data_IF_588852668501
#
_entry.id   IF_588852668501
#
_cell.length_a   1.000
_cell.length_b   1.000
_cell.length_c   1.000
_cell.angle_alpha   90.00
_cell.angle_beta   90.00
_cell.angle_gamma   90.00
#
_symmetry.space_group_name_H-M   'P 1'
#
loop_
_entity.id
_entity.type
_entity.pdbx_description
1 polymer ?
#
# COMPACT_ATOMS: atom_id res chain seq x y z
N UNK A 1 -11.07 -5.62 -18.15
CA UNK A 1 -10.93 -4.08 -16.76
C UNK A 1 -9.49 -4.16 -17.27
N UNK A 2 -8.59 -3.05 -17.51
CA UNK A 2 -7.54 -3.27 -18.08
C UNK A 2 -6.63 -3.32 -16.77
N UNK A 3 -5.74 -4.23 -16.69
CA UNK A 3 -5.06 -4.91 -15.83
C UNK A 3 -3.94 -3.82 -15.37
N UNK A 4 -4.28 -2.95 -14.28
CA UNK A 4 -3.09 -1.86 -14.26
C UNK A 4 -2.39 -2.07 -12.96
N UNK A 5 -2.07 -3.16 -12.90
CA UNK A 5 -0.53 -3.98 -12.13
C UNK A 5 0.78 -2.95 -12.78
N UNK A 6 0.63 -2.79 -14.29
CA UNK A 6 1.87 -1.80 -14.83
C UNK A 6 1.93 -0.73 -14.37
N UNK A 7 1.41 -0.20 -13.58
CA UNK A 7 1.02 1.68 -12.74
C UNK A 7 1.44 1.55 -11.48
N UNK A 8 2.87 1.86 -10.90
CA UNK A 8 3.21 1.51 -9.46
C UNK A 8 2.66 3.56 -8.95
N UNK A 9 2.10 3.10 -7.84
CA UNK A 9 2.23 4.42 -7.27
C UNK A 9 2.72 4.75 -5.85
N UNK A 10 3.32 5.70 -5.73
CA UNK A 10 4.19 5.79 -4.11
C UNK A 10 3.29 6.57 -3.24
N UNK A 11 2.86 5.92 -1.91
CA UNK A 11 1.97 6.94 -1.21
C UNK A 11 3.09 7.12 -0.05
N UNK A 12 3.06 8.04 0.17
CA UNK A 12 4.11 8.65 1.20
C UNK A 12 2.86 8.67 3.09
N UNK A 13 3.85 8.22 4.07
CA UNK A 13 3.55 8.34 5.10
C UNK A 13 2.46 6.99 5.53
N UNK A 14 2.84 5.70 4.50
CA UNK A 14 1.89 4.54 4.79
C UNK A 14 1.56 3.83 5.99
N UNK A 15 2.16 4.14 7.00
CA UNK A 15 2.29 3.49 8.40
C UNK A 15 0.89 3.91 9.31
N UNK A 16 -0.31 4.76 8.42
CA UNK A 16 -1.17 4.89 9.44
C UNK A 16 -1.95 5.96 8.70
N UNK A 17 -3.33 5.79 9.13
CA UNK A 17 -4.69 6.83 8.93
C UNK A 17 -4.87 7.06 7.54
N UNK A 18 -4.48 8.13 6.52
CA UNK A 18 -5.40 7.65 5.40
C UNK A 18 -4.20 7.45 4.34
N UNK A 19 -2.86 7.46 4.13
CA UNK A 19 -1.34 6.83 3.83
C UNK A 19 -1.98 5.47 3.47
N UNK A 20 -2.46 4.55 5.38
CA UNK A 20 -2.18 3.30 4.88
C UNK A 20 -3.96 2.58 4.12
N UNK A 21 -4.61 3.78 4.40
CA UNK A 21 -6.30 3.26 3.90
C UNK A 21 -5.85 3.47 1.72
N UNK A 22 -5.37 4.46 1.61
CA UNK A 22 -4.51 4.60 0.59
C UNK A 22 -4.13 3.76 -0.28
N UNK A 23 -2.92 2.92 0.48
CA UNK A 23 -2.06 2.00 -0.13
C UNK A 23 -2.88 0.84 -0.62
N UNK A 24 -3.65 0.79 0.34
CA UNK A 24 -4.53 -0.87 0.52
C UNK A 24 -5.11 -0.39 -0.58
N UNK A 25 -6.42 0.53 -0.42
CA UNK A 25 -7.18 1.08 -1.58
C UNK A 25 -6.89 0.94 -2.97
N UNK A 26 -5.04 1.46 -3.37
CA UNK A 26 -4.57 1.41 -4.41
C UNK A 26 -4.14 -0.34 -5.26
N UNK A 27 -3.86 -0.93 -3.89
CA UNK A 27 -3.73 -2.49 -4.27
C UNK A 27 -4.83 -3.38 -4.62
N UNK A 28 -5.97 -2.95 -4.19
CA UNK A 28 -7.55 -3.47 -4.36
C UNK A 28 -7.81 -3.09 -5.72
N UNK A 29 -7.33 -1.62 -6.19
CA UNK A 29 -7.81 -1.24 -7.67
C UNK A 29 -6.87 -1.89 -8.84
N UNK A 30 -5.66 -2.85 -8.29
CA UNK A 30 -5.16 -3.56 -8.67
C UNK A 30 -3.74 -2.60 -9.94
N UNK A 31 -3.43 -1.21 -8.73
CA UNK A 31 -1.88 -0.55 -9.00
C UNK A 31 -0.98 -1.55 -8.45
N UNK A 32 0.54 -1.64 -8.46
CA UNK A 32 1.27 -1.65 -8.37
C UNK A 32 1.64 -0.43 -6.68
N UNK A 33 1.12 -0.90 -5.70
CA UNK A 33 0.97 -0.06 -4.92
C UNK A 33 2.32 -0.06 -3.74
N UNK A 34 3.08 1.06 -3.37
CA UNK A 34 4.04 1.20 -3.14
C UNK A 34 3.83 2.40 -1.71
N UNK A 35 4.29 1.79 -0.45
CA UNK A 35 4.13 2.81 0.48
C UNK A 35 5.83 3.07 1.11
N UNK A 36 5.53 4.64 1.19
CA UNK A 36 7.28 4.77 2.04
C UNK A 36 6.63 5.07 3.80
N UNK A 37 7.57 4.62 4.28
CA UNK A 37 8.05 4.67 6.05
C UNK A 37 8.96 5.59 6.21
N UNK A 38 9.25 5.69 7.42
CA UNK A 38 10.28 6.45 8.31
C UNK A 38 11.25 5.44 8.76
N UNK A 39 10.91 4.27 8.82
CA UNK A 39 12.03 3.02 9.47
C UNK A 39 10.90 1.70 9.20
N UNK A 40 12.27 0.95 8.96
CA UNK A 40 11.63 -1.10 8.59
C UNK A 40 10.66 -1.63 9.87
N UNK A 41 10.52 -1.13 11.20
CA UNK A 41 9.42 -1.39 12.03
C UNK A 41 7.97 -1.03 11.29
N UNK A 42 8.19 0.30 10.84
CA UNK A 42 6.86 1.05 10.11
C UNK A 42 6.42 -0.05 9.10
N UNK A 43 7.44 -0.46 7.99
CA UNK A 43 7.30 -1.16 6.63
C UNK A 43 6.47 -2.61 7.28
N UNK A 44 6.54 -2.78 8.35
CA UNK A 44 5.63 -4.28 9.16
C UNK A 44 4.63 -3.89 8.93
N UNK A 45 3.83 -2.82 9.63
CA UNK A 45 2.86 -2.52 9.45
C UNK A 45 2.04 -2.56 8.36
N UNK A 46 2.97 -1.77 7.30
CA UNK A 46 2.07 -2.08 5.97
C UNK A 46 1.99 -3.67 5.57
N UNK A 47 3.21 -4.03 5.57
CA UNK A 47 2.90 -5.33 4.74
C UNK A 47 1.83 -6.57 5.97
N UNK A 48 1.43 -6.19 7.56
CA UNK A 48 0.91 -7.14 7.70
C UNK A 48 -0.26 -6.51 7.69
N UNK A 49 -0.97 -5.00 7.75
CA UNK A 49 -2.01 -5.04 6.98
C UNK A 49 -2.43 -5.13 5.61
N UNK A 50 -1.65 -5.23 4.38
CA UNK A 50 -1.65 -5.58 3.09
C UNK A 50 -1.99 -7.07 3.12
N UNK A 51 -1.31 -8.07 3.86
CA UNK A 51 -1.61 -9.75 4.61
C UNK A 51 -3.50 -9.92 4.72
N UNK A 52 -3.64 -8.88 6.03
CA UNK A 52 -4.80 -9.00 6.52
C UNK A 52 -5.93 -8.54 5.58
N UNK A 53 -5.30 -7.65 4.56
CA UNK A 53 -6.69 -7.18 3.56
C UNK A 53 -6.66 -7.94 2.48
N UNK A 54 -5.79 -8.86 2.35
CA UNK A 54 -5.47 -9.90 1.03
C UNK A 54 -5.22 -8.97 -0.49
N UNK A 55 -4.11 -8.15 -0.07
CA UNK A 55 -3.73 -7.13 -1.22
C UNK A 55 -1.99 -7.38 -1.33
#
# INVERSE_FOLDING_TARGET
>A
MTDRSDQTVLTTGANSGIGLATTLELARRGFHSVGSVRSDDKADVVHQAAADADV
#
